data_IF_344820284916
#
_entry.id   IF_344820284916
#
_cell.length_a   1.000
_cell.length_b   1.000
_cell.length_c   1.000
_cell.angle_alpha   90.00
_cell.angle_beta   90.00
_cell.angle_gamma   90.00
#
_symmetry.space_group_name_H-M   'P 1'
#
loop_
_entity.id
_entity.type
_entity.pdbx_description
1 polymer ?
#
# COMPACT_ATOMS: atom_id res chain seq x y z
N UNK A 1 28.36 -26.15 5.69
CA UNK A 1 28.20 -24.60 6.03
C UNK A 1 26.99 -24.39 4.65
N UNK A 2 26.10 -24.31 6.03
CA UNK A 2 24.48 -23.51 5.17
C UNK A 2 24.28 -22.16 5.34
N UNK A 3 24.30 -21.32 3.70
CA UNK A 3 24.29 -20.11 3.24
C UNK A 3 22.61 -19.87 3.68
N UNK A 4 22.99 -19.71 5.07
CA UNK A 4 21.99 -18.22 5.32
C UNK A 4 20.43 -18.52 5.26
N UNK A 5 19.52 -19.55 5.67
CA UNK A 5 18.28 -19.41 5.58
C UNK A 5 16.99 -20.82 6.61
N UNK A 6 16.91 -19.88 7.61
CA UNK A 6 16.50 -20.27 8.90
C UNK A 6 17.24 -21.15 9.87
N UNK A 7 17.53 -21.04 11.08
CA UNK A 7 17.91 -22.32 12.20
C UNK A 7 17.17 -23.00 12.43
N UNK A 8 16.90 -24.18 12.35
CA UNK A 8 16.23 -25.60 12.70
C UNK A 8 15.98 -25.19 14.52
N UNK A 9 14.92 -25.88 15.16
CA UNK A 9 14.53 -25.90 16.42
C UNK A 9 15.88 -25.60 17.29
N UNK A 10 16.74 -26.72 16.73
CA UNK A 10 18.18 -27.27 17.66
C UNK A 10 19.25 -26.55 17.40
N UNK A 11 18.92 -25.29 16.76
CA UNK A 11 20.20 -24.09 16.35
C UNK A 11 19.78 -22.68 17.46
N UNK A 12 18.06 -22.83 17.85
CA UNK A 12 17.64 -21.73 18.10
C UNK A 12 18.61 -21.35 19.93
N UNK A 13 18.99 -22.81 20.43
CA UNK A 13 19.62 -22.12 21.64
C UNK A 13 21.16 -21.27 21.57
N UNK A 14 21.91 -21.65 20.34
CA UNK A 14 22.71 -20.82 19.47
C UNK A 14 22.53 -19.62 19.36
N UNK A 15 21.20 -18.57 18.98
CA UNK A 15 20.93 -17.72 18.53
C UNK A 15 21.49 -16.26 19.40
N UNK A 16 21.61 -16.79 20.45
CA UNK A 16 22.47 -15.57 21.16
C UNK A 16 23.41 -14.72 21.19
N UNK A 17 24.45 -16.12 20.43
CA UNK A 17 25.62 -15.16 19.87
C UNK A 17 25.79 -14.30 19.45
N UNK A 18 24.27 -14.08 18.26
CA UNK A 18 24.18 -12.85 17.26
C UNK A 18 23.47 -11.97 18.16
N UNK A 19 24.11 -11.21 19.39
CA UNK A 19 23.78 -9.57 19.85
C UNK A 19 24.23 -8.96 18.83
N UNK A 20 23.12 -8.70 17.73
CA UNK A 20 23.48 -7.22 17.02
C UNK A 20 22.30 -6.40 18.10
N UNK A 21 22.62 -6.40 19.33
CA UNK A 21 21.98 -5.40 20.10
C UNK A 21 22.67 -3.71 19.65
N UNK A 22 21.58 -3.68 19.00
CA UNK A 22 21.61 -1.52 18.02
C UNK A 22 21.60 -0.88 19.86
N UNK A 23 23.09 -0.59 19.88
CA UNK A 23 22.92 0.44 20.70
C UNK A 23 22.19 1.56 21.76
N UNK A 24 21.11 1.41 22.15
CA UNK A 24 20.28 1.51 22.86
C UNK A 24 20.44 3.26 23.24
N UNK A 25 21.36 3.16 23.17
CA UNK A 25 22.37 4.75 23.73
C UNK A 25 21.95 5.88 23.01
N UNK A 26 21.11 5.83 21.84
CA UNK A 26 20.78 6.91 20.91
C UNK A 26 19.76 6.20 20.13
N UNK A 27 18.52 6.41 21.33
CA UNK A 27 17.04 6.51 21.38
C UNK A 27 16.33 7.39 20.72
N UNK A 28 16.86 7.90 19.44
CA UNK A 28 15.69 9.14 18.68
C UNK A 28 14.67 8.88 19.73
N UNK A 29 14.27 10.50 19.49
CA UNK A 29 12.82 10.74 20.34
C UNK A 29 12.22 9.82 19.41
N UNK A 30 11.21 8.72 20.50
CA UNK A 30 10.63 8.15 20.07
C UNK A 30 9.35 8.62 19.42
N UNK A 31 9.03 8.67 18.24
CA UNK A 31 8.59 9.04 17.20
C UNK A 31 6.91 8.45 17.81
N UNK A 32 5.80 9.45 18.54
CA UNK A 32 4.95 9.30 19.31
C UNK A 32 3.88 8.81 17.82
N UNK A 33 3.83 7.63 17.44
CA UNK A 33 2.57 7.25 16.68
C UNK A 33 1.21 7.59 17.17
N UNK A 34 1.09 9.12 17.78
CA UNK A 34 -0.32 9.33 18.41
C UNK A 34 -1.17 9.73 16.25
N UNK A 35 -2.52 9.43 16.69
CA UNK A 35 -3.15 9.59 16.18
C UNK A 35 -3.73 11.24 15.71
N UNK A 36 -3.18 11.99 16.37
CA UNK A 36 -3.14 13.61 16.24
C UNK A 36 -2.19 13.91 15.46
N UNK A 37 -0.96 13.35 15.29
CA UNK A 37 0.48 14.12 14.46
C UNK A 37 -0.06 13.31 12.86
N UNK A 38 -0.33 11.68 13.09
CA UNK A 38 -0.68 11.11 11.42
C UNK A 38 -1.66 11.95 11.12
N UNK A 39 -2.85 12.95 11.55
CA UNK A 39 -3.91 13.66 11.71
C UNK A 39 -3.34 15.23 10.82
N UNK A 40 -2.76 15.22 11.32
CA UNK A 40 -1.74 16.95 11.12
C UNK A 40 -1.27 16.98 9.89
N UNK A 41 -0.20 15.90 9.97
CA UNK A 41 0.80 15.50 8.46
C UNK A 41 0.23 15.18 7.75
N UNK A 42 -1.26 14.55 7.66
CA UNK A 42 -2.53 14.49 6.58
C UNK A 42 -3.06 15.44 5.63
N UNK A 43 -3.26 16.78 6.93
CA UNK A 43 -3.75 18.04 6.78
C UNK A 43 -2.45 18.59 5.88
N UNK A 44 -0.92 18.85 6.40
CA UNK A 44 -0.63 19.70 6.30
C UNK A 44 0.08 19.58 4.27
N UNK A 45 0.03 18.20 4.23
CA UNK A 45 0.40 17.51 2.83
C UNK A 45 -0.80 17.31 1.74
N UNK A 46 -1.92 18.01 2.71
CA UNK A 46 -3.43 18.19 1.85
C UNK A 46 -3.18 20.01 1.38
N UNK A 47 -3.10 20.37 2.45
CA UNK A 47 -3.16 22.10 2.35
C UNK A 47 -1.85 22.20 1.19
N UNK A 48 -0.44 22.21 1.37
CA UNK A 48 0.65 22.59 0.38
C UNK A 48 0.46 21.28 -0.87
N UNK A 49 -0.49 20.73 -0.89
CA UNK A 49 -1.16 19.72 -2.44
C UNK A 49 0.36 19.05 -2.57
N UNK A 50 0.73 18.95 -1.46
CA UNK A 50 2.40 17.89 -1.56
C UNK A 50 1.84 16.88 -2.75
N UNK A 51 3.18 16.49 -3.41
CA UNK A 51 3.28 15.49 -4.89
C UNK A 51 4.21 14.45 -4.32
N UNK A 52 3.87 13.73 -4.19
CA UNK A 52 5.27 12.40 -4.46
C UNK A 52 5.30 11.43 -5.46
N UNK A 53 6.41 11.26 -5.74
CA UNK A 53 6.96 10.83 -7.57
C UNK A 53 6.83 9.29 -6.37
N UNK A 54 6.27 8.04 -6.89
CA UNK A 54 7.00 6.82 -6.10
C UNK A 54 7.19 6.09 -7.88
N UNK A 55 8.03 4.80 -7.35
CA UNK A 55 8.18 4.00 -8.12
C UNK A 55 8.52 2.81 -7.35
N UNK A 56 6.82 1.86 -8.39
CA UNK A 56 7.28 0.31 -7.55
C UNK A 56 7.93 -0.41 -8.56
N UNK A 57 8.90 -0.73 -7.88
CA UNK A 57 9.73 -2.46 -8.32
C UNK A 57 8.97 -3.18 -8.51
N UNK A 58 7.51 -3.73 -7.40
CA UNK A 58 7.13 -5.20 -7.74
C UNK A 58 6.27 -4.71 -9.11
N UNK A 59 5.69 -3.73 -9.50
CA UNK A 59 4.97 -3.33 -10.83
C UNK A 59 5.73 -2.81 -11.79
N UNK A 60 6.61 -2.66 -11.64
CA UNK A 60 7.56 -1.84 -12.97
C UNK A 60 6.49 -0.52 -13.43
N UNK A 61 6.39 0.14 -12.53
CA UNK A 61 5.58 2.00 -12.95
C UNK A 61 5.96 2.51 -11.93
N UNK A 62 5.38 3.70 -12.43
CA UNK A 62 5.92 4.98 -11.89
C UNK A 62 4.30 5.71 -11.69
N UNK A 63 4.22 6.48 -10.08
CA UNK A 63 2.73 7.25 -10.24
C UNK A 63 2.97 8.55 -9.53
N UNK A 64 2.16 9.28 -8.88
CA UNK A 64 2.65 10.30 -8.39
C UNK A 64 1.63 10.42 -7.16
N UNK A 65 1.70 10.22 -6.01
CA UNK A 65 0.86 10.39 -4.95
C UNK A 65 0.39 11.73 -4.12
N UNK A 66 -0.91 11.97 -3.98
CA UNK A 66 -1.14 13.10 -3.42
C UNK A 66 -2.30 12.87 -2.29
N UNK A 67 -2.82 13.83 -1.67
CA UNK A 67 -3.80 13.85 -0.61
C UNK A 67 -4.99 14.99 -1.20
N UNK A 68 -6.14 14.26 -1.49
CA UNK A 68 -7.28 15.36 -1.72
C UNK A 68 -8.39 15.01 -0.52
N UNK A 69 -8.74 16.14 -0.66
CA UNK A 69 -9.99 16.16 0.32
C UNK A 69 -11.19 15.49 -0.60
N UNK A 70 -12.35 14.85 0.15
CA UNK A 70 -13.33 14.67 -0.58
C UNK A 70 -15.05 15.42 -0.12
N UNK A 71 -15.13 16.29 -0.76
CA UNK A 71 -16.42 16.82 -0.75
C UNK A 71 -17.73 16.59 0.23
N UNK A 72 -18.36 17.47 1.41
CA UNK A 72 -19.26 16.80 2.32
C UNK A 72 -19.95 15.66 1.74
N UNK A 73 -20.96 16.29 0.56
CA UNK A 73 -21.76 15.14 0.00
C UNK A 73 -20.99 13.67 -0.86
N UNK A 74 -19.90 13.76 -1.10
CA UNK A 74 -19.32 12.45 -1.42
C UNK A 74 -19.07 11.53 -0.41
N UNK A 75 -18.65 11.74 0.87
CA UNK A 75 -18.55 11.01 1.70
C UNK A 75 -19.23 10.77 3.03
N UNK A 76 -20.15 11.81 3.31
CA UNK A 76 -21.65 11.55 4.39
C UNK A 76 -22.68 10.61 3.62
N UNK A 77 -22.92 11.31 2.43
CA UNK A 77 -24.27 10.96 1.95
C UNK A 77 -24.06 9.13 1.01
N UNK A 78 -23.17 9.02 0.20
CA UNK A 78 -22.75 7.86 -0.42
C UNK A 78 -22.39 6.72 0.17
N UNK A 79 -21.39 7.02 1.14
CA UNK A 79 -20.18 5.95 0.88
C UNK A 79 -20.32 5.91 3.31
N UNK A 80 -20.77 6.84 3.53
CA UNK A 80 -20.37 5.79 5.10
C UNK A 80 -18.98 6.33 5.45
N UNK A 81 -18.27 7.36 4.51
CA UNK A 81 -16.56 7.70 4.96
C UNK A 81 -16.26 8.82 5.71
N UNK A 82 -16.19 8.28 7.13
CA UNK A 82 -15.28 8.87 8.16
C UNK A 82 -14.08 9.76 7.59
N UNK A 83 -13.28 9.87 6.65
CA UNK A 83 -12.08 9.75 6.45
C UNK A 83 -12.57 11.25 5.98
N UNK A 84 -11.86 12.38 6.17
CA UNK A 84 -11.14 14.06 5.75
C UNK A 84 -10.81 13.92 4.00
N UNK A 85 -9.52 13.47 4.65
CA UNK A 85 -8.56 13.01 3.36
C UNK A 85 -8.61 11.49 2.73
N UNK A 86 -7.96 11.77 1.22
CA UNK A 86 -7.76 10.64 0.98
C UNK A 86 -7.10 10.90 0.17
N UNK A 87 -5.71 9.53 -0.17
CA UNK A 87 -4.92 9.34 -0.87
C UNK A 87 -5.37 9.44 -2.13
N UNK A 88 -4.77 10.18 -3.36
CA UNK A 88 -4.93 10.06 -4.71
C UNK A 88 -3.85 9.40 -5.33
N UNK A 89 -3.84 8.75 -6.25
CA UNK A 89 -2.50 7.83 -7.01
C UNK A 89 -2.87 8.42 -8.56
N UNK A 90 -1.99 9.30 -9.18
CA UNK A 90 -1.82 9.87 -10.56
C UNK A 90 -1.21 9.43 -11.39
N UNK A 91 -0.99 9.67 -13.05
CA UNK A 91 0.21 9.84 -13.68
C UNK A 91 0.91 8.68 -13.93
N UNK A 92 0.40 7.17 -13.91
CA UNK A 92 0.72 6.08 -13.75
C UNK A 92 1.42 5.88 -15.22
N UNK A 93 2.76 5.53 -15.16
CA UNK A 93 3.47 5.36 -16.40
C UNK A 93 4.13 4.14 -16.17
N UNK A 94 4.01 3.05 -17.20
CA UNK A 94 4.76 2.03 -17.51
C UNK A 94 6.48 2.20 -17.61
N UNK A 95 7.11 1.84 -16.53
CA UNK A 95 8.68 1.14 -16.99
C UNK A 95 9.01 -0.02 -17.70
N UNK A 96 7.82 -0.60 -18.60
CA UNK A 96 8.49 -1.66 -19.23
C UNK A 96 9.24 -1.95 -20.46
N UNK A 97 9.81 -1.12 -20.69
CA UNK A 97 10.64 -0.91 -22.21
C UNK A 97 11.40 -1.93 -22.59
N UNK A 98 11.96 -3.02 -21.86
CA UNK A 98 13.24 -3.85 -22.22
C UNK A 98 12.26 -5.06 -21.98
N UNK A 99 13.07 -6.36 -22.40
CA UNK A 99 12.19 -7.54 -22.41
C UNK A 99 13.17 -8.86 -21.52
N UNK A 100 13.32 -7.81 -20.06
CA UNK A 100 14.25 -9.01 -19.47
C UNK A 100 12.84 -9.45 -19.02
N UNK A 101 13.67 -10.75 -18.07
CA UNK A 101 12.51 -11.56 -17.56
C UNK A 101 11.81 -10.99 -16.37
N UNK A 102 12.52 -10.11 -15.44
CA UNK A 102 11.81 -9.38 -14.58
C UNK A 102 10.71 -7.86 -14.96
N UNK A 103 11.15 -7.25 -16.48
CA UNK A 103 10.41 -6.77 -16.82
C UNK A 103 8.95 -7.48 -17.05
N UNK A 104 8.81 -8.59 -17.93
CA UNK A 104 7.54 -9.34 -18.04
C UNK A 104 6.61 -9.55 -16.58
N UNK A 105 7.62 -10.24 -15.76
CA UNK A 105 6.87 -10.42 -14.50
C UNK A 105 6.42 -9.18 -14.03
N UNK A 106 6.88 -8.11 -14.01
CA UNK A 106 6.26 -6.91 -13.51
C UNK A 106 5.16 -7.01 -14.28
N UNK A 107 5.11 -6.67 -15.88
CA UNK A 107 3.95 -6.29 -16.83
C UNK A 107 3.04 -7.22 -16.24
N UNK A 108 3.50 -8.48 -15.64
CA UNK A 108 2.28 -9.33 -16.12
C UNK A 108 1.30 -9.02 -14.67
N UNK A 109 2.15 -8.75 -13.44
CA UNK A 109 1.99 -8.28 -12.46
C UNK A 109 0.82 -6.85 -12.51
N UNK A 110 1.07 -6.47 -13.25
CA UNK A 110 0.51 -4.84 -12.93
C UNK A 110 -0.85 -5.44 -13.83
N UNK A 111 -0.87 -5.59 -14.86
CA UNK A 111 -1.84 -6.31 -16.01
C UNK A 111 -3.26 -7.21 -14.68
N UNK A 112 -2.45 -7.71 -14.10
CA UNK A 112 -3.29 -8.94 -12.98
C UNK A 112 -4.08 -8.23 -11.91
N UNK A 113 -3.06 -6.73 -11.51
CA UNK A 113 -3.62 -5.58 -10.59
C UNK A 113 -4.86 -4.89 -11.62
N UNK A 114 -4.77 -4.45 -12.40
CA UNK A 114 -5.54 -3.73 -13.14
C UNK A 114 -6.72 -5.04 -13.71
N UNK A 115 -6.94 -5.83 -13.56
CA UNK A 115 -7.86 -6.36 -14.06
C UNK A 115 -8.54 -6.55 -12.48
N UNK A 116 -8.18 -7.23 -11.53
CA UNK A 116 -8.55 -7.20 -9.63
C UNK A 116 -9.23 -6.09 -9.35
N UNK A 117 -8.76 -4.67 -10.03
CA UNK A 117 -9.78 -3.36 -9.83
C UNK A 117 -10.77 -3.54 -10.53
N UNK A 118 -10.21 -3.17 -11.65
CA UNK A 118 -11.50 -3.08 -12.86
C UNK A 118 -12.08 -4.01 -13.72
N UNK A 119 -11.85 -5.30 -13.59
CA UNK A 119 -12.85 -6.41 -13.70
C UNK A 119 -13.31 -6.58 -12.53
N UNK A 120 -14.73 -6.38 -12.21
CA UNK A 120 -15.52 -6.68 -10.89
C UNK A 120 -15.38 -8.54 -10.91
N UNK A 121 -14.06 -8.65 -10.09
CA UNK A 121 -14.44 -9.90 -8.80
C UNK A 121 -16.12 -10.54 -8.71
N UNK A 122 -16.70 -9.37 -7.93
CA UNK A 122 -17.83 -8.89 -7.40
C UNK A 122 -18.92 -9.32 -8.74
N UNK A 123 -18.79 -9.03 -9.78
CA UNK A 123 -20.10 -9.27 -10.79
C UNK A 123 -20.09 -11.09 -11.32
N UNK A 124 -20.00 -11.96 -10.02
CA UNK A 124 -20.71 -13.11 -10.09
C UNK A 124 -22.25 -12.87 -9.75
N UNK A 125 -23.28 -12.54 -10.58
CA UNK A 125 -23.94 -12.16 -10.62
C UNK A 125 -24.79 -13.65 -10.34
N UNK A 126 -24.76 -14.46 -9.57
CA UNK A 126 -25.37 -15.88 -9.42
C UNK A 126 -25.67 -15.82 -8.05
N UNK A 127 -26.90 -15.15 -7.43
CA UNK A 127 -27.51 -15.47 -6.21
C UNK A 127 -28.15 -13.89 -5.59
N UNK A 128 -28.87 -13.42 -6.86
CA UNK A 128 -30.03 -12.34 -6.30
C UNK A 128 -30.99 -13.40 -6.72
N UNK A 129 -31.51 -13.80 -5.51
CA UNK A 129 -32.99 -14.33 -5.45
C UNK A 129 -33.82 -13.18 -6.36
N UNK A 130 -34.61 -13.72 -7.29
CA UNK A 130 -35.78 -13.05 -7.65
C UNK A 130 -36.68 -12.76 -6.10
N UNK A 131 -36.71 -11.09 -6.86
CA UNK A 131 -37.75 -10.67 -5.27
C UNK A 131 -39.48 -11.50 -6.07
N UNK A 132 -39.90 -11.95 -5.02
CA UNK A 132 -41.48 -12.45 -5.27
C UNK A 132 -41.87 -11.34 -4.71
N UNK A 133 -42.95 -10.70 -5.11
CA UNK A 133 -43.50 -9.75 -5.03
C UNK A 133 -44.57 -10.39 -4.46
N UNK A 134 -45.04 -10.09 -3.08
CA UNK A 134 -46.49 -10.25 -2.91
C UNK A 134 -46.55 -8.81 -1.80
#
# INVERSE_FOLDING_TARGET
MSFNRRGCVSHQKHIEIYHNIKDTTQAKPKFLNEKCSHASLLYDRWDINAKKRIYSQRLGISYTTSYATMGFKQTYIYNNDRRMYRKKLDNFTPLHLGKSNTQKKQKSRFERACRSIFHNRGNNIRTRTPVTNI
#
